data_IF_156130319037
#
_entry.id   IF_156130319037
#
_cell.length_a   1.000
_cell.length_b   1.000
_cell.length_c   1.000
_cell.angle_alpha   90.00
_cell.angle_beta   90.00
_cell.angle_gamma   90.00
#
_symmetry.space_group_name_H-M   'P 1'
#
loop_
_entity.id
_entity.type
_entity.pdbx_description
1 polymer ?
#
# COMPACT_ATOMS: atom_id res chain seq x y z
N UNK A 1 -5.09 -7.35 9.77
CA UNK A 1 -4.78 -9.30 9.33
C UNK A 1 -3.30 -9.50 8.47
N UNK A 2 -2.98 -10.82 8.83
CA UNK A 2 -2.10 -11.58 8.06
C UNK A 2 -2.02 -11.11 7.07
N UNK A 3 -3.26 -11.21 6.22
CA UNK A 3 -2.65 -10.94 4.72
C UNK A 3 -2.22 -9.67 4.59
N UNK A 4 -2.99 -8.40 5.43
CA UNK A 4 -2.39 -7.00 5.20
C UNK A 4 -1.01 -6.86 5.46
N UNK A 5 -0.89 -7.53 6.26
CA UNK A 5 0.68 -7.26 7.09
C UNK A 5 1.80 -7.85 6.14
N UNK A 6 0.98 -9.27 5.06
CA UNK A 6 1.88 -9.66 4.62
C UNK A 6 2.40 -8.76 3.15
N UNK A 7 0.93 -8.20 2.51
CA UNK A 7 1.41 -7.74 1.70
C UNK A 7 2.00 -6.08 1.86
N UNK A 8 1.31 -5.35 2.92
CA UNK A 8 2.27 -4.11 2.82
C UNK A 8 3.98 -4.50 3.02
N UNK A 9 4.66 -5.85 3.78
CA UNK A 9 5.86 -5.52 3.89
C UNK A 9 6.63 -5.81 2.12
N UNK A 10 5.36 -6.32 1.56
CA UNK A 10 6.52 -6.79 -0.14
C UNK A 10 5.77 -5.20 -0.77
N UNK A 11 5.26 -4.17 -0.69
CA UNK A 11 4.88 -2.97 -1.09
C UNK A 11 6.06 -1.88 -0.77
N UNK A 12 6.12 -2.07 1.03
CA UNK A 12 7.14 -1.26 1.42
C UNK A 12 7.90 -0.78 0.80
N UNK A 13 9.22 -2.00 0.36
CA UNK A 13 10.35 -1.92 -0.09
C UNK A 13 10.28 -0.89 -1.94
N UNK A 14 8.96 -1.59 -2.76
CA UNK A 14 8.51 -0.77 -4.01
C UNK A 14 8.12 0.49 -3.68
N UNK A 15 7.09 0.77 -2.86
CA UNK A 15 7.26 2.16 -2.65
C UNK A 15 8.49 2.75 -1.82
N UNK A 16 8.79 2.57 -1.40
CA UNK A 16 10.63 3.30 -0.48
C UNK A 16 11.73 3.25 -1.82
N UNK A 17 11.70 2.38 -2.76
CA UNK A 17 12.95 2.35 -3.38
C UNK A 17 12.58 3.33 -4.78
N UNK A 18 10.90 4.21 -4.85
CA UNK A 18 10.68 4.73 -5.31
C UNK A 18 10.16 5.10 -6.76
N UNK A 19 9.93 3.80 -7.23
CA UNK A 19 9.05 3.76 -8.41
C UNK A 19 7.84 4.49 -8.27
N UNK A 20 7.43 5.36 -9.09
CA UNK A 20 6.21 6.28 -9.41
C UNK A 20 5.16 5.12 -9.71
N UNK A 21 4.98 4.69 -8.32
CA UNK A 21 3.83 3.81 -8.52
C UNK A 21 2.46 4.96 -7.71
N UNK A 22 1.35 4.70 -8.66
CA UNK A 22 0.25 5.54 -8.03
C UNK A 22 -0.37 5.22 -6.88
N UNK A 23 -0.88 6.15 -5.88
CA UNK A 23 -2.26 5.78 -5.16
C UNK A 23 -2.85 4.71 -5.78
N UNK A 24 -3.97 4.98 -6.50
CA UNK A 24 -5.07 4.38 -7.41
C UNK A 24 -4.09 3.27 -7.45
N UNK A 25 -3.04 3.00 -8.21
CA UNK A 25 -2.62 1.49 -8.66
C UNK A 25 -2.04 0.73 -7.38
N UNK A 26 -2.02 0.99 -6.57
CA UNK A 26 -1.81 0.66 -5.05
C UNK A 26 -3.37 -0.49 -4.61
N UNK A 27 -3.77 0.73 -4.68
CA UNK A 27 -5.38 0.16 -3.73
C UNK A 27 -6.12 -0.45 -5.16
N UNK A 28 -5.66 -0.79 -6.10
CA UNK A 28 -6.06 -1.88 -7.55
C UNK A 28 -5.71 -3.12 -7.36
N UNK A 29 -3.93 -3.01 -6.96
CA UNK A 29 -3.14 -4.14 -6.46
C UNK A 29 -3.77 -4.75 -5.35
N UNK A 30 -4.31 -4.10 -4.23
CA UNK A 30 -4.51 -4.43 -2.79
C UNK A 30 -5.65 -5.44 -3.20
N UNK A 31 -6.72 -4.96 -3.94
CA UNK A 31 -8.35 -5.38 -4.44
C UNK A 31 -8.04 -6.43 -5.29
N UNK A 32 -7.11 -6.62 -6.08
CA UNK A 32 -6.82 -7.87 -6.56
C UNK A 32 -5.79 -8.79 -5.57
N UNK A 33 -4.78 -8.49 -4.83
CA UNK A 33 -4.31 -9.56 -4.14
C UNK A 33 -5.72 -10.52 -3.08
N UNK A 34 -6.23 -9.56 -2.52
CA UNK A 34 -7.42 -9.72 -1.75
C UNK A 34 -8.35 -10.96 -2.27
N UNK A 35 -8.70 -10.40 -3.69
CA UNK A 35 -9.49 -11.30 -4.25
C UNK A 35 -8.96 -12.97 -4.30
N UNK A 36 -7.80 -12.73 -5.02
CA UNK A 36 -6.60 -13.89 -5.34
C UNK A 36 -6.39 -14.51 -3.83
N UNK A 37 -6.43 -14.08 -2.93
CA UNK A 37 -6.74 -14.85 -1.57
C UNK A 37 -7.95 -15.31 -0.89
N UNK A 38 -9.15 -14.98 -1.80
CA UNK A 38 -10.54 -15.78 -1.65
C UNK A 38 -11.19 -14.29 -0.63
N UNK A 39 -10.38 -13.37 -0.28
CA UNK A 39 -10.75 -12.32 1.06
C UNK A 39 -11.54 -11.26 0.32
N UNK A 40 -12.76 -11.23 0.76
CA UNK A 40 -14.10 -10.46 0.01
C UNK A 40 -13.56 -8.84 0.52
N UNK A 41 -13.80 -7.86 -0.34
CA UNK A 41 -13.72 -6.85 -0.51
C UNK A 41 -14.44 -6.01 0.96
N UNK A 42 -15.36 -6.59 1.45
CA UNK A 42 -16.09 -6.22 2.38
C UNK A 42 -15.48 -6.95 3.59
N UNK A 43 -13.98 -7.09 4.09
CA UNK A 43 -13.55 -7.57 5.09
C UNK A 43 -12.50 -7.17 5.14
N UNK A 44 -11.48 -6.63 4.05
CA UNK A 44 -10.38 -5.69 4.12
C UNK A 44 -10.89 -4.17 4.10
N UNK A 45 -11.88 -4.15 3.38
CA UNK A 45 -12.24 -2.44 3.65
C UNK A 45 -11.47 -1.31 4.94
N UNK A 46 -12.27 -1.85 5.90
CA UNK A 46 -11.72 -1.51 6.90
C UNK A 46 -9.89 -1.11 7.59
N UNK A 47 -9.43 -2.26 7.39
CA UNK A 47 -8.12 -2.40 7.67
C UNK A 47 -7.24 -1.92 6.02
N UNK A 48 -7.94 -1.80 5.32
CA UNK A 48 -7.01 -0.96 3.90
C UNK A 48 -6.85 0.51 4.07
N UNK A 49 -7.94 1.08 4.90
CA UNK A 49 -7.95 2.55 5.01
C UNK A 49 -6.52 2.61 5.87
N UNK A 50 -6.30 1.92 6.69
CA UNK A 50 -5.42 2.47 8.22
C UNK A 50 -3.87 2.01 7.18
N UNK A 51 -3.95 0.66 6.49
CA UNK A 51 -3.00 0.52 5.69
C UNK A 51 -2.49 1.39 4.80
N UNK A 52 -3.42 1.95 3.89
CA UNK A 52 -2.71 2.51 3.02
C UNK A 52 -2.54 3.89 3.18
N UNK A 53 -3.24 4.23 4.47
CA UNK A 53 -2.59 6.08 5.07
C UNK A 53 -0.98 6.16 5.26
N UNK A 54 -0.64 4.65 6.26
CA UNK A 54 1.04 4.57 6.37
C UNK A 54 1.63 4.23 4.94
N UNK A 55 0.79 3.71 4.05
CA UNK A 55 1.79 3.90 2.88
C UNK A 55 1.65 5.59 2.04
N UNK A 56 0.97 5.83 1.98
CA UNK A 56 1.37 7.70 1.83
C UNK A 56 1.83 8.18 2.36
N UNK A 57 1.95 8.20 4.15
CA UNK A 57 3.07 9.05 4.47
C UNK A 57 4.24 8.51 4.09
N UNK A 58 4.63 7.06 3.80
CA UNK A 58 5.86 6.59 3.69
C UNK A 58 6.17 6.96 2.15
N UNK A 59 5.20 7.61 1.46
CA UNK A 59 5.19 8.03 0.05
C UNK A 59 5.70 9.19 0.26
N UNK A 60 4.65 10.23 1.10
CA UNK A 60 5.09 11.79 1.14
C UNK A 60 6.23 11.88 1.86
N UNK A 61 6.75 11.23 2.76
CA UNK A 61 7.88 11.28 3.39
C UNK A 61 9.14 11.63 2.66
N UNK A 62 9.41 10.39 1.54
CA UNK A 62 10.31 10.07 0.81
C UNK A 62 9.56 12.04 -0.56
N UNK A 63 8.98 12.20 -0.74
CA UNK A 63 8.75 13.46 -1.55
C UNK A 63 9.46 14.07 -1.24
N UNK A 64 9.42 14.93 0.46
CA UNK A 64 10.10 15.82 1.10
C UNK A 64 11.39 15.53 0.82
N UNK A 65 12.28 14.27 1.46
CA UNK A 65 13.29 13.85 1.25
C UNK A 65 14.00 14.28 -0.41
N UNK A 66 13.30 13.92 -1.24
CA UNK A 66 13.72 14.45 -2.80
C UNK A 66 13.69 15.76 -2.91
N UNK A 67 12.57 16.60 -2.76
CA UNK A 67 12.92 18.02 -2.77
C UNK A 67 13.23 18.65 -1.40
N UNK A 68 13.72 18.09 -0.64
CA UNK A 68 14.94 18.94 0.38
C UNK A 68 16.53 18.75 -0.43
N UNK A 69 16.77 18.67 -1.20
CA UNK A 69 18.43 18.43 -1.96
C UNK A 69 18.54 18.99 -3.22
#
# INVERSE_FOLDING_TARGET
MKFLDKWVAKQLPIVALGDPITIGDLKDQLMTAAEKAGIGADEINGEVETVFELLVEVMRRREVREAGH
#
